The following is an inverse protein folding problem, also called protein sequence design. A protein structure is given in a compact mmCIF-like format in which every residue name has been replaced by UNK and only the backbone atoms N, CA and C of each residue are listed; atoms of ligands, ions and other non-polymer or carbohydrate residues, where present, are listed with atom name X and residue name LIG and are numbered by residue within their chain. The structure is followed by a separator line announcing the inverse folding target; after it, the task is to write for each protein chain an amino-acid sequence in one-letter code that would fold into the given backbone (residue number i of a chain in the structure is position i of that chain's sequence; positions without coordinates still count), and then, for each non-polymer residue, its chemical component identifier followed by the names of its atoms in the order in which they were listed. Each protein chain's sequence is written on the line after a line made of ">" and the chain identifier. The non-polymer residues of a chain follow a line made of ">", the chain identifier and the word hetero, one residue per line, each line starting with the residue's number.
data_IF_629267196574
#
_entry.id   IF_629267196574
#
_cell.length_a   1.000
_cell.length_b   1.000
_cell.length_c   1.000
_cell.angle_alpha   90.00
_cell.angle_beta   90.00
_cell.angle_gamma   90.00
#
_symmetry.space_group_name_H-M   'P 1'
#
loop_
_entity.id
_entity.type
_entity.pdbx_description
1 polymer ?
#
# COMPACT_ATOMS: atom_id res chain seq x y z
N UNK A 1 15.04 1.71 -1.98
CA UNK A 1 14.31 0.45 -1.15
C UNK A 1 14.31 -0.50 -2.47
N UNK A 2 14.48 -1.33 -2.37
CA UNK A 2 14.21 -2.20 -3.90
C UNK A 2 12.51 -3.03 -3.79
N UNK A 3 12.14 -2.33 -4.44
CA UNK A 3 10.60 -2.42 -4.65
C UNK A 3 10.68 -3.78 -5.48
N UNK A 4 11.95 -4.20 -6.35
CA UNK A 4 11.53 -5.77 -6.88
C UNK A 4 10.77 -7.03 -6.36
N UNK A 5 11.66 -6.96 -5.21
CA UNK A 5 10.93 -7.91 -4.32
C UNK A 5 9.50 -8.08 -3.76
N UNK A 6 9.10 -6.62 -3.91
CA UNK A 6 7.61 -6.53 -3.87
C UNK A 6 6.54 -7.21 -5.32
N UNK A 7 7.20 -6.91 -6.01
CA UNK A 7 6.57 -7.58 -7.29
C UNK A 7 6.70 -9.09 -7.05
N UNK A 8 8.14 -9.18 -7.54
CA UNK A 8 8.52 -10.88 -7.24
C UNK A 8 7.33 -11.59 -6.33
N UNK A 9 7.10 -11.16 -5.22
CA UNK A 9 6.38 -12.04 -4.32
C UNK A 9 4.53 -12.09 -4.69
N UNK A 10 4.55 -11.31 -6.12
CA UNK A 10 3.33 -10.82 -6.60
C UNK A 10 2.29 -9.97 -5.91
N UNK A 11 3.19 -8.51 -5.39
CA UNK A 11 1.80 -7.15 -5.14
C UNK A 11 1.88 -7.00 -6.82
N UNK A 12 0.69 -6.28 -6.86
CA UNK A 12 0.60 -5.33 -7.67
C UNK A 12 1.28 -3.79 -7.67
N UNK A 13 1.27 -3.30 -8.78
CA UNK A 13 1.94 -1.63 -8.27
C UNK A 13 0.80 -0.97 -7.71
N UNK A 14 -0.61 -1.31 -7.61
CA UNK A 14 -1.26 -0.45 -6.73
C UNK A 14 -0.75 -0.68 -5.38
N UNK A 15 -0.53 -2.40 -4.72
CA UNK A 15 -0.30 -2.51 -3.30
C UNK A 15 1.01 -2.25 -3.13
N UNK A 16 1.86 -2.36 -3.79
CA UNK A 16 3.24 -1.36 -3.92
C UNK A 16 3.60 -0.14 -3.11
N UNK A 17 2.25 0.47 -3.92
CA UNK A 17 2.37 2.14 -4.08
C UNK A 17 1.39 2.29 -2.48
N UNK A 18 0.78 1.42 -2.14
CA UNK A 18 -0.32 1.45 -0.94
C UNK A 18 0.52 0.77 0.52
N UNK A 19 1.39 0.56 -0.11
CA UNK A 19 2.53 -0.05 1.48
C UNK A 19 3.25 0.53 1.26
N UNK A 20 4.20 1.06 0.43
CA UNK A 20 5.03 2.34 0.77
C UNK A 20 4.77 3.48 1.10
N UNK A 21 3.19 3.77 0.81
CA UNK A 21 2.58 5.14 1.44
C UNK A 21 2.70 4.87 2.84
N UNK A 22 2.05 3.76 3.56
CA UNK A 22 1.90 3.52 5.01
C UNK A 22 3.12 3.20 5.40
N UNK A 23 4.43 2.35 4.74
CA UNK A 23 5.45 2.60 5.32
C UNK A 23 6.19 3.82 5.42
N UNK A 24 5.97 4.96 4.47
CA UNK A 24 6.56 6.37 4.45
C UNK A 24 5.97 7.36 5.64
N UNK A 25 4.66 7.01 5.78
CA UNK A 25 3.56 7.80 6.93
C UNK A 25 3.71 7.32 7.90
N UNK A 26 3.77 5.92 7.91
CA UNK A 26 3.60 5.31 9.37
C UNK A 26 2.18 5.28 10.02
N UNK A 27 2.30 5.47 11.03
CA UNK A 27 0.48 5.02 11.48
C UNK A 27 -0.33 6.69 11.84
N UNK A 28 -0.54 6.79 10.71
CA UNK A 28 -1.25 8.06 10.38
C UNK A 28 -2.66 7.41 9.45
N UNK A 29 -3.82 8.17 9.84
CA UNK A 29 -4.69 8.42 8.97
C UNK A 29 -5.00 7.70 7.29
N UNK A 30 -5.66 6.96 7.17
CA UNK A 30 -5.81 6.59 5.64
C UNK A 30 -6.04 7.96 4.91
N UNK A 31 -6.15 8.91 5.24
CA UNK A 31 -6.37 10.13 3.81
C UNK A 31 -4.94 10.51 3.93
N UNK A 32 -4.02 11.14 4.54
CA UNK A 32 -2.32 11.29 4.16
C UNK A 32 -2.38 9.98 2.97
N UNK A 33 -2.48 9.08 3.38
CA UNK A 33 -1.67 7.79 2.68
C UNK A 33 -2.21 7.82 1.65
N UNK A 34 -3.71 7.79 1.43
CA UNK A 34 -4.55 7.69 -0.26
C UNK A 34 -4.05 8.98 -0.95
N UNK A 35 -3.76 9.90 -0.44
CA UNK A 35 -2.97 11.04 -1.22
C UNK A 35 -1.95 11.00 -1.82
N UNK A 36 -0.98 10.35 -0.42
CA UNK A 36 0.58 9.88 -0.97
C UNK A 36 0.68 9.11 -1.66
N UNK A 37 0.11 8.05 -1.75
CA UNK A 37 -0.63 6.56 -3.23
C UNK A 37 -0.30 6.97 -4.46
N UNK A 38 -1.05 8.33 -4.25
CA UNK A 38 -1.60 8.68 -5.68
C UNK A 38 -2.26 8.06 -6.52
N UNK A 39 -3.40 6.98 -5.56
CA UNK A 39 -4.43 6.31 -6.10
C UNK A 39 -5.92 6.79 -5.57
N UNK A 40 -6.97 6.43 -6.35
CA UNK A 40 -8.24 6.28 -6.58
C UNK A 40 -8.64 5.87 -5.01
N UNK A 41 -9.17 6.48 -3.88
CA UNK A 41 -9.77 5.81 -2.61
C UNK A 41 -9.90 4.97 -2.85
N UNK A 42 -10.95 4.35 -3.63
CA UNK A 42 -11.65 2.90 -3.92
C UNK A 42 -10.32 1.67 -4.40
N UNK A 43 -9.26 1.71 -5.02
CA UNK A 43 -7.87 1.61 -5.35
C UNK A 43 -6.90 1.56 -4.14
N UNK A 44 -7.04 2.16 -2.96
CA UNK A 44 -5.96 2.26 -1.89
C UNK A 44 -6.71 1.46 -1.27
N UNK A 45 -8.31 1.39 -0.97
CA UNK A 45 -8.91 0.63 -0.03
C UNK A 45 -8.74 -0.97 -0.33
N UNK A 46 -8.93 -0.78 -1.24
CA UNK A 46 -8.85 -2.62 -2.07
C UNK A 46 -7.07 -3.08 -1.91
N UNK A 47 -6.16 -2.26 -2.21
CA UNK A 47 -4.76 -2.55 -2.17
C UNK A 47 -4.59 -2.82 -0.37
N UNK A 48 -4.50 -2.14 0.23
CA UNK A 48 -5.03 -1.89 1.79
C UNK A 48 -5.69 -3.29 2.31
N UNK A 49 -6.78 -3.74 1.90
CA UNK A 49 -7.21 -4.86 2.71
C UNK A 49 -6.62 -6.34 2.08
N UNK A 50 -6.41 -6.14 0.64
CA UNK A 50 -5.24 -7.13 0.09
C UNK A 50 -4.30 -7.20 0.84
N UNK A 51 -3.69 -5.65 1.20
CA UNK A 51 -1.86 -6.31 1.91
C UNK A 51 -2.71 -6.77 3.51
N UNK A 52 -3.45 -6.26 4.02
CA UNK A 52 -3.87 -6.64 5.54
C UNK A 52 -4.25 -8.16 5.25
N UNK A 53 -5.15 -9.13 4.19
CA UNK A 53 -5.19 -10.25 3.89
C UNK A 53 -4.06 -11.06 4.05
N UNK A 54 -3.05 -10.10 3.70
CA UNK A 54 -1.49 -10.90 3.00
C UNK A 54 -1.05 -10.98 5.08
N UNK A 55 -1.22 -10.14 5.73
CA UNK A 55 -0.58 -10.41 6.54
C UNK A 55 0.41 -9.33 6.83
N UNK A 56 0.60 -8.15 5.80
CA UNK A 56 1.81 -7.16 5.62
C UNK A 56 1.51 -5.97 6.27
N UNK A 57 0.03 -5.45 6.44
CA UNK A 57 -0.16 -4.81 7.45
C UNK A 57 -1.12 -4.46 8.61
N UNK A 58 -1.08 -3.84 9.66
CA UNK A 58 -2.01 -3.91 10.23
C UNK A 58 -2.99 -2.82 10.70
#
# INVERSE_FOLDING_TARGET
>A
MDISVLEEIGLTNGEIKTYLAVLELGSTTSGPAIKKSNLQSSVFYNSLNSLIEKGLIT
#
